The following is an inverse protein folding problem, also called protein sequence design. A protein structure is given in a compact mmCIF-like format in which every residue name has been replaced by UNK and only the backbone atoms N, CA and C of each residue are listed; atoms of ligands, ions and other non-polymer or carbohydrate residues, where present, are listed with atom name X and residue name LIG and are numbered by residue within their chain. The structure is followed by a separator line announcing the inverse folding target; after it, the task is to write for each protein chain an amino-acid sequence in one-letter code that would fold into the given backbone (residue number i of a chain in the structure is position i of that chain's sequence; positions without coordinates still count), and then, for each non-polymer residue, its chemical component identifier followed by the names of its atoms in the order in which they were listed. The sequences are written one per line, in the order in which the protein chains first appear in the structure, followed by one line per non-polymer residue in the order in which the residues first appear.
data_IF_992561937571
#
_entry.id   IF_992561937571
#
_cell.length_a   1.000
_cell.length_b   1.000
_cell.length_c   1.000
_cell.angle_alpha   90.00
_cell.angle_beta   90.00
_cell.angle_gamma   90.00
#
_symmetry.space_group_name_H-M   'P 1'
#
loop_
_entity.id
_entity.type
_entity.pdbx_description
1 polymer ?
#
# COMPACT_ATOMS: atom_id res chain seq x y z
N UNK A 1 11.11 1.15 -13.78
CA UNK A 1 10.36 1.37 -12.88
C UNK A 1 10.56 2.73 -12.64
N UNK A 2 9.56 3.50 -12.74
CA UNK A 2 9.45 5.21 -11.79
C UNK A 2 8.16 5.09 -11.10
N UNK A 3 8.95 5.08 -9.64
CA UNK A 3 7.90 5.36 -8.57
C UNK A 3 7.66 6.98 -8.47
N UNK A 4 6.54 7.05 -7.90
CA UNK A 4 5.69 8.21 -7.52
C UNK A 4 5.19 8.68 -6.36
N UNK A 5 5.93 9.15 -5.47
CA UNK A 5 4.91 9.62 -4.03
C UNK A 5 3.82 10.60 -4.34
N UNK A 6 2.57 10.13 -4.33
CA UNK A 6 1.53 10.58 -4.16
C UNK A 6 1.50 11.38 -2.64
N UNK A 7 1.96 11.44 -2.20
CA UNK A 7 1.58 12.34 -1.01
C UNK A 7 0.08 11.61 0.00
N UNK A 8 -0.38 12.28 0.76
CA UNK A 8 -1.29 11.94 1.75
C UNK A 8 -2.72 12.83 0.93
N UNK A 9 -4.11 12.33 0.14
CA UNK A 9 -4.83 12.86 -0.05
C UNK A 9 -5.21 12.63 -1.55
N UNK A 10 -5.75 11.97 -2.20
CA UNK A 10 -6.01 11.52 -3.87
C UNK A 10 -6.90 12.75 -4.53
N UNK A 11 -7.88 13.78 -3.78
CA UNK A 11 -8.70 14.69 -4.19
C UNK A 11 -8.21 15.76 -4.62
N UNK A 12 -6.70 16.32 -4.78
CA UNK A 12 -5.71 17.39 -5.10
C UNK A 12 -6.11 17.00 -6.85
N UNK A 13 -6.28 17.99 -7.41
CA UNK A 13 -6.23 18.05 -8.93
C UNK A 13 -5.28 18.20 -9.65
N UNK A 14 -3.91 17.56 -9.17
CA UNK A 14 -2.24 17.34 -9.18
C UNK A 14 -2.62 16.24 -9.65
N UNK A 15 -3.27 15.23 -8.69
CA UNK A 15 -3.37 13.40 -8.45
C UNK A 15 -3.64 13.12 -9.46
N UNK A 16 -4.47 13.87 -10.11
CA UNK A 16 -5.58 12.99 -11.77
C UNK A 16 -4.18 13.29 -13.13
N UNK A 17 -3.35 13.98 -13.39
CA UNK A 17 -2.29 13.61 -14.30
C UNK A 17 -1.67 12.33 -13.73
N UNK A 18 -1.62 11.89 -13.02
CA UNK A 18 -0.21 10.94 -11.88
C UNK A 18 -1.18 9.73 -12.20
N UNK A 19 -2.21 9.81 -11.93
CA UNK A 19 -3.14 8.44 -12.13
C UNK A 19 -3.53 8.12 -13.42
N UNK A 20 -4.05 8.80 -14.49
CA UNK A 20 -4.02 8.52 -15.69
C UNK A 20 -2.89 8.16 -16.39
N UNK A 21 -1.25 8.09 -15.75
CA UNK A 21 -0.22 7.86 -16.47
C UNK A 21 0.31 6.35 -15.60
N UNK A 22 -0.43 6.43 -14.44
CA UNK A 22 0.33 5.04 -13.87
C UNK A 22 -0.55 3.67 -14.61
N UNK A 23 0.69 2.69 -14.39
CA UNK A 23 0.90 1.72 -14.65
C UNK A 23 0.44 0.55 -13.22
N UNK A 24 0.24 1.01 -12.43
CA UNK A 24 -0.04 0.07 -11.29
C UNK A 24 -0.04 1.42 -10.18
N UNK A 25 -0.51 0.52 -9.18
CA UNK A 25 -0.71 1.31 -7.53
C UNK A 25 -0.41 0.65 -6.14
N UNK A 26 0.27 1.43 -5.37
CA UNK A 26 0.13 0.94 -4.38
C UNK A 26 -0.65 1.81 -3.39
N UNK A 27 -1.36 1.29 -2.15
CA UNK A 27 -1.91 1.87 -1.56
C UNK A 27 -1.42 1.64 -0.11
N UNK A 28 -1.22 2.92 0.93
CA UNK A 28 -0.59 2.59 1.92
C UNK A 28 -1.55 2.89 2.75
N UNK A 29 -1.77 1.79 3.91
CA UNK A 29 -2.70 1.83 4.79
C UNK A 29 -1.98 1.48 6.22
N UNK A 30 -2.61 2.35 7.51
CA UNK A 30 -1.49 1.75 8.44
C UNK A 30 -2.80 0.90 8.65
N UNK A 31 -2.35 -0.24 10.26
CA UNK A 31 -2.80 -1.13 10.50
C UNK A 31 -4.42 -1.00 11.70
N UNK A 32 -4.71 0.14 11.78
CA UNK A 32 -6.06 0.57 12.51
C UNK A 32 -7.46 0.45 11.50
N UNK A 33 -8.28 0.21 12.24
CA UNK A 33 -9.20 0.64 11.51
C UNK A 33 -9.97 1.95 10.87
N UNK A 34 -9.37 2.95 11.38
CA UNK A 34 -9.41 4.38 11.16
C UNK A 34 -8.60 4.28 10.05
N UNK A 35 -7.56 4.12 9.97
CA UNK A 35 -6.75 3.99 8.89
C UNK A 35 -7.10 3.27 7.92
N UNK A 36 -7.82 2.04 8.17
CA UNK A 36 -7.67 1.02 6.78
C UNK A 36 -9.14 1.60 6.54
N UNK A 37 -10.18 2.44 7.20
CA UNK A 37 -11.07 3.27 6.65
C UNK A 37 -10.74 3.98 5.45
N UNK A 38 -9.99 4.82 5.82
CA UNK A 38 -9.39 6.11 4.97
C UNK A 38 -8.72 5.37 3.40
N UNK A 39 -8.22 4.26 3.79
CA UNK A 39 -7.84 3.73 2.80
C UNK A 39 -8.54 2.72 1.68
N UNK A 40 -9.79 2.84 2.38
CA UNK A 40 -10.97 1.94 2.03
C UNK A 40 -11.83 3.37 0.85
N UNK A 41 -12.02 4.18 1.78
CA UNK A 41 -13.06 5.49 1.11
C UNK A 41 -11.77 5.84 -0.73
N UNK A 42 -10.47 5.66 -0.01
CA UNK A 42 -9.77 5.77 -1.49
C UNK A 42 -10.09 4.93 -2.46
N UNK A 43 -10.01 3.49 -2.39
CA UNK A 43 -10.36 2.63 -3.22
C UNK A 43 -11.79 3.51 -3.76
N UNK A 44 -13.07 3.19 -3.02
CA UNK A 44 -14.15 3.84 -2.99
C UNK A 44 -13.90 5.14 -4.84
N UNK A 45 -13.01 6.06 -4.26
CA UNK A 45 -13.41 7.32 -4.77
C UNK A 45 -12.24 6.98 -6.43
N UNK A 46 -11.72 6.04 -6.14
CA UNK A 46 -10.97 5.78 -7.56
C UNK A 46 -11.87 4.94 -8.39
N UNK A 47 -12.44 4.02 -7.96
CA UNK A 47 -13.77 3.59 -8.68
C UNK A 47 -14.62 4.03 -9.33
N UNK A 48 -15.29 5.18 -8.36
CA UNK A 48 -15.80 5.77 -8.51
C UNK A 48 -16.03 6.81 -10.03
N UNK A 49 -14.18 7.42 -9.66
CA UNK A 49 -13.79 8.36 -11.57
C UNK A 49 -12.71 7.35 -12.08
N UNK A 50 -13.24 6.57 -12.24
CA UNK A 50 -12.72 5.59 -13.93
C UNK A 50 -11.62 4.63 -13.90
N UNK A 51 -10.63 4.80 -12.52
CA UNK A 51 -9.59 4.08 -11.96
C UNK A 51 -10.15 2.51 -11.59
N UNK A 52 -11.20 2.38 -11.52
CA UNK A 52 -11.68 0.47 -11.50
C UNK A 52 -10.49 -0.41 -11.85
N UNK A 53 -10.06 -0.57 -12.53
CA UNK A 53 -8.88 -1.05 -13.25
C UNK A 53 -8.06 -1.00 -12.46
N UNK A 54 -7.45 -0.04 -12.30
CA UNK A 54 -6.13 0.10 -11.27
C UNK A 54 -6.52 0.06 -9.64
N UNK A 55 -7.68 -0.10 -9.70
CA UNK A 55 -7.75 -0.58 -8.17
C UNK A 55 -7.78 -2.33 -8.18
N UNK A 56 -8.18 -3.32 -9.13
CA UNK A 56 -7.96 -4.05 -9.32
C UNK A 56 -6.92 -4.72 -9.05
N UNK A 57 -6.08 -3.87 -9.87
CA UNK A 57 -4.62 -4.31 -10.45
C UNK A 57 -3.41 -4.19 -9.09
N UNK A 58 -4.09 -3.04 -8.18
CA UNK A 58 -3.26 -2.42 -7.05
C UNK A 58 -3.15 -3.68 -6.16
N UNK A 59 -1.62 -2.98 -5.40
CA UNK A 59 -1.34 -3.92 -4.16
C UNK A 59 -1.77 -2.72 -2.89
N UNK A 60 -2.25 -3.15 -1.69
CA UNK A 60 -2.11 -2.55 -0.40
C UNK A 60 -0.96 -2.98 0.24
N UNK A 61 -0.40 -1.76 0.79
CA UNK A 61 0.98 -2.13 1.49
C UNK A 61 0.02 -1.54 3.14
N UNK A 62 -0.19 -2.75 4.08
CA UNK A 62 -0.50 -2.45 5.24
C UNK A 62 0.94 -2.01 6.36
N UNK A 63 0.89 -1.11 6.86
CA UNK A 63 1.91 -0.52 7.34
C UNK A 63 2.01 -0.51 8.43
N UNK A 64 2.42 -1.71 9.27
CA UNK A 64 2.57 -1.89 10.93
C UNK A 64 3.59 -1.52 11.50
N UNK A 65 4.76 -0.98 10.50
CA UNK A 65 6.23 -0.81 10.69
C UNK A 65 6.62 0.78 11.98
N UNK A 66 5.75 1.16 11.89
CA UNK A 66 5.62 2.42 13.14
C UNK A 66 4.81 2.14 14.56
N UNK A 67 3.87 1.15 14.49
CA UNK A 67 3.13 0.94 15.65
C UNK A 67 2.52 -0.80 15.95
N UNK A 68 2.69 -1.01 17.07
CA UNK A 68 2.27 -2.60 17.64
C UNK A 68 0.30 -2.38 17.15
N UNK A 69 0.13 -3.32 16.33
CA UNK A 69 -1.34 -3.30 16.09
C UNK A 69 -1.76 -4.77 16.37
N UNK A 70 -3.07 -5.03 16.88
CA UNK A 70 -3.86 -6.54 17.36
C UNK A 70 -3.67 -7.19 15.81
N UNK A 71 -3.35 -8.44 16.20
CA UNK A 71 -3.27 -9.52 14.75
C UNK A 71 -4.84 -10.04 14.31
N UNK A 72 -5.45 -9.62 15.06
CA UNK A 72 -6.98 -10.08 15.06
C UNK A 72 -7.62 -9.12 14.31
N UNK A 73 -7.45 -8.18 14.23
CA UNK A 73 -7.93 -7.13 13.47
C UNK A 73 -7.43 -7.02 12.44
N UNK A 74 -5.84 -6.90 12.14
CA UNK A 74 -5.20 -7.41 11.26
C UNK A 74 -5.50 -8.14 10.16
N UNK A 75 -6.16 -9.23 10.86
CA UNK A 75 -6.44 -10.36 9.56
C UNK A 75 -7.60 -10.07 9.38
N UNK A 76 -8.80 -9.51 9.86
CA UNK A 76 -9.83 -8.75 9.12
C UNK A 76 -9.26 -7.14 8.57
N UNK A 77 -9.09 -6.48 8.61
CA UNK A 77 -8.51 -5.37 7.41
C UNK A 77 -7.89 -6.10 6.35
N UNK A 78 -7.13 -6.85 6.48
CA UNK A 78 -6.53 -7.62 5.10
C UNK A 78 -7.40 -8.43 4.64
N UNK A 79 -8.25 -9.22 4.91
CA UNK A 79 -9.49 -9.48 4.33
C UNK A 79 -9.89 -8.83 4.06
N UNK A 80 -10.49 -7.89 4.11
CA UNK A 80 -11.48 -6.67 3.45
C UNK A 80 -10.63 -6.27 2.25
N UNK A 81 -9.43 -5.95 2.31
CA UNK A 81 -8.94 -5.11 1.68
C UNK A 81 -8.56 -6.73 0.23
N UNK A 82 -7.99 -7.85 0.84
CA UNK A 82 -8.07 -8.93 -0.41
C UNK A 82 -9.36 -9.04 -1.59
N UNK A 83 -10.46 -8.66 -0.86
CA UNK A 83 -11.57 -8.76 -1.71
C UNK A 83 -11.83 -7.90 -3.01
N UNK A 84 -10.94 -6.28 -2.94
CA UNK A 84 -11.15 -5.52 -3.88
C UNK A 84 -9.85 -5.37 -4.38
N UNK A 85 -8.33 -5.71 -3.99
CA UNK A 85 -7.36 -5.26 -4.72
C UNK A 85 -6.83 -6.80 -4.85
N UNK A 86 -5.55 -6.62 -5.74
CA UNK A 86 -4.55 -7.74 -6.01
C UNK A 86 -3.87 -8.57 -5.19
N UNK A 87 -3.31 -7.51 -4.24
CA UNK A 87 -2.33 -8.47 -3.30
C UNK A 87 -2.42 -7.64 -2.11
N UNK A 88 -1.84 -8.27 -1.06
CA UNK A 88 -2.16 -7.52 0.10
C UNK A 88 -0.65 -7.67 0.84
N UNK A 89 0.00 -6.36 1.43
CA UNK A 89 1.68 -7.12 2.17
C UNK A 89 1.57 -6.58 3.11
N UNK A 90 1.99 -7.16 3.99
CA UNK A 90 1.88 -6.72 5.90
C UNK A 90 3.31 -6.39 6.05
N UNK A 91 3.70 -4.90 6.25
CA UNK A 91 4.79 -4.36 6.27
C UNK A 91 4.84 -4.30 8.14
N UNK A 92 6.09 -5.72 8.73
CA UNK A 92 5.53 -6.10 9.88
C UNK A 92 6.32 -4.85 11.29
N UNK A 93 6.31 -4.41 12.35
CA UNK A 93 6.70 -3.73 13.03
C UNK A 93 8.08 -3.88 13.48
N UNK A 94 8.83 -2.30 12.81
CA UNK A 94 10.07 -2.46 12.90
C UNK A 94 10.67 -0.93 13.70
N UNK A 95 11.64 -1.25 15.05
CA UNK A 95 11.70 0.25 15.57
C UNK A 95 13.21 1.16 14.52
N UNK A 96 13.32 0.85 13.54
CA UNK A 96 14.46 1.26 12.48
C UNK A 96 13.54 2.01 11.59
N UNK A 97 12.43 1.30 11.48
CA UNK A 97 11.42 2.56 10.41
C UNK A 97 10.88 3.34 11.50
N UNK A 98 10.42 3.06 12.73
CA UNK A 98 9.39 3.75 13.66
C UNK A 98 10.13 5.20 14.29
N UNK A 99 11.53 4.82 14.28
CA UNK A 99 12.40 6.36 14.60
C UNK A 99 12.60 7.50 13.64
N UNK A 100 12.19 6.75 12.25
CA UNK A 100 11.96 8.33 11.26
C UNK A 100 13.03 8.69 10.98
N UNK A 101 14.40 7.71 11.25
CA UNK A 101 15.37 8.61 10.44
C UNK A 101 15.78 8.00 9.13
N UNK A 102 16.82 8.30 9.05
CA UNK A 102 17.73 7.76 7.86
C UNK A 102 17.68 5.69 8.11
N UNK A 103 16.87 5.40 6.98
CA UNK A 103 16.86 3.90 6.94
C UNK A 103 17.81 3.48 5.95
N UNK A 104 18.62 2.22 6.37
CA UNK A 104 19.32 1.28 6.07
C UNK A 104 19.00 0.19 6.10
N UNK A 105 19.21 -0.17 5.17
CA UNK A 105 18.54 -1.38 4.90
C UNK A 105 19.02 -2.72 5.84
N UNK A 106 20.39 -2.82 5.84
CA UNK A 106 21.49 -4.17 6.95
C UNK A 106 20.65 -3.66 8.30
N UNK A 107 20.08 -2.65 8.72
CA UNK A 107 19.73 -2.47 10.17
C UNK A 107 18.21 -3.08 10.26
N UNK A 108 17.36 -2.99 9.56
CA UNK A 108 16.29 -3.52 8.88
C UNK A 108 15.91 -5.34 9.46
N UNK A 109 15.31 -5.63 10.02
CA UNK A 109 15.10 -6.94 10.66
C UNK A 109 14.83 -7.37 9.44
N UNK A 110 15.11 -8.98 9.33
CA UNK A 110 15.00 -9.68 8.19
C UNK A 110 13.50 -10.07 7.52
N UNK A 111 12.64 -9.95 8.43
CA UNK A 111 11.34 -10.11 7.83
C UNK A 111 10.82 -8.65 7.50
N UNK A 112 11.46 -7.46 8.09
CA UNK A 112 10.98 -6.44 7.28
C UNK A 112 11.38 -6.29 5.71
N UNK A 113 12.85 -6.52 5.54
CA UNK A 113 13.19 -7.20 4.60
C UNK A 113 12.44 -7.56 3.68
N UNK A 114 12.28 -8.95 3.78
CA UNK A 114 11.38 -9.98 3.05
C UNK A 114 9.58 -9.52 2.62
N UNK A 115 9.24 -8.48 3.72
CA UNK A 115 8.10 -7.78 2.88
C UNK A 115 8.57 -7.03 2.38
N UNK A 116 9.46 -5.83 2.04
CA UNK A 116 9.53 -5.08 1.40
C UNK A 116 10.05 -5.69 -0.25
N UNK A 117 11.06 -6.88 -0.16
CA UNK A 117 10.99 -7.50 -1.31
C UNK A 117 9.36 -8.42 -1.81
N UNK A 118 9.09 -8.61 -0.95
CA UNK A 118 7.37 -9.24 -1.73
C UNK A 118 6.53 -7.90 -2.09
N UNK A 119 6.87 -7.03 -1.77
CA UNK A 119 6.07 -5.85 -2.50
C UNK A 119 6.25 -5.64 -3.33
N UNK A 120 7.79 -5.22 -3.46
CA UNK A 120 8.12 -4.77 -4.52
C UNK A 120 7.98 -5.94 -5.35
N UNK A 121 8.27 -7.55 -5.99
CA UNK A 121 7.89 -8.52 -6.76
C UNK A 121 6.12 -8.28 -6.93
N UNK A 122 5.14 -8.09 -5.75
CA UNK A 122 3.73 -8.09 -6.21
C UNK A 122 3.84 -6.66 -7.44
N UNK A 123 4.52 -5.30 -7.33
CA UNK A 123 4.25 -4.38 -7.87
C UNK A 123 4.69 -4.90 -9.46
N UNK A 124 5.49 -5.44 -9.73
CA UNK A 124 6.71 -5.54 -11.11
C UNK A 124 5.49 -7.02 -11.25
N UNK A 125 5.21 -7.83 -10.94
CA UNK A 125 4.14 -8.83 -11.32
C UNK A 125 2.83 -7.99 -11.87
N UNK A 126 2.31 -7.24 -11.34
CA UNK A 126 0.97 -6.36 -11.92
C UNK A 126 1.46 -5.55 -12.69
N UNK A 127 2.67 -4.87 -13.17
CA UNK A 127 3.21 -4.25 -14.59
C UNK A 127 3.20 -5.24 -15.45
N UNK A 128 3.30 -6.68 -15.45
CA UNK A 128 3.33 -7.56 -16.32
C UNK A 128 1.56 -7.71 -16.73
N UNK A 129 1.16 -7.80 -16.08
CA UNK A 129 -0.55 -7.77 -16.47
C UNK A 129 -1.26 -6.74 -16.89
N UNK A 130 -0.91 -5.54 -16.78
CA UNK A 130 -0.90 -4.12 -17.19
C UNK A 130 -0.77 -3.99 -18.61
N UNK A 131 0.70 -4.92 -19.18
CA UNK A 131 0.55 -4.47 -19.95
C UNK A 131 -0.96 -5.37 -21.77
#
# INVERSE_FOLDING_TARGET
VVLTDCGTGIVHSVMRPTLQRANGLVIVSGGSVDEARLASETLTWLEANGYGDLVRNAVVALNTATQATQLVKLDEIEQHFKTRVRQVVRIPYDPSLAAGSVIKWDQLKKQTRTAARLLAAHVVDGLAVAE
#
